data_IF_517421731354
#
_entry.id   IF_517421731354
#
_cell.length_a   1.000
_cell.length_b   1.000
_cell.length_c   1.000
_cell.angle_alpha   90.00
_cell.angle_beta   90.00
_cell.angle_gamma   90.00
#
_symmetry.space_group_name_H-M   'P 1'
#
loop_
_entity.id
_entity.type
_entity.pdbx_description
1 polymer ?
#
# COMPACT_ATOMS: atom_id res chain seq x y z
N UNK A 1 18.14 7.54 18.32
CA UNK A 1 18.03 8.14 16.81
C UNK A 1 17.36 6.76 16.00
N UNK A 2 15.95 7.60 15.88
CA UNK A 2 15.38 6.13 15.23
C UNK A 2 16.06 5.96 13.80
N UNK A 3 15.70 4.93 13.36
CA UNK A 3 16.57 4.68 11.74
C UNK A 3 15.86 5.48 10.48
N UNK A 4 16.46 5.95 10.07
CA UNK A 4 16.02 6.50 8.98
C UNK A 4 15.25 5.47 7.64
N UNK A 5 13.70 5.80 7.47
CA UNK A 5 13.90 5.12 6.23
C UNK A 5 13.36 5.95 5.17
N UNK A 6 13.98 5.51 3.96
CA UNK A 6 14.16 5.86 2.58
C UNK A 6 12.81 5.23 1.63
N UNK A 7 12.14 6.43 1.10
CA UNK A 7 11.21 5.68 0.22
C UNK A 7 11.48 6.17 -1.21
N UNK A 8 11.55 4.90 -2.54
CA UNK A 8 11.75 5.79 -3.44
C UNK A 8 11.11 5.64 -4.33
N UNK A 9 11.25 6.20 -5.94
CA UNK A 9 10.03 5.90 -6.97
C UNK A 9 10.93 4.33 -7.40
N UNK A 10 10.00 3.40 -7.47
CA UNK A 10 10.49 2.10 -8.34
C UNK A 10 10.33 2.18 -9.74
N UNK A 11 11.68 1.60 -10.41
CA UNK A 11 11.56 1.85 -11.83
C UNK A 11 11.39 0.80 -12.35
N UNK A 12 11.18 0.19 -13.80
CA UNK A 12 10.69 -0.77 -14.25
C UNK A 12 12.02 -2.21 -13.87
N UNK A 13 13.31 -1.91 -13.74
CA UNK A 13 14.35 -2.83 -13.42
C UNK A 13 14.14 -3.15 -11.77
N UNK A 14 13.08 -2.88 -11.33
CA UNK A 14 12.44 -2.92 -9.44
C UNK A 14 11.73 -4.05 -9.47
N UNK A 15 10.91 -4.32 -10.91
CA UNK A 15 10.13 -5.72 -10.55
C UNK A 15 9.90 -6.77 -9.94
N UNK A 16 11.05 -7.19 -9.85
CA UNK A 16 11.46 -8.36 -9.66
C UNK A 16 11.37 -8.47 -7.97
N UNK A 17 12.54 -7.19 -7.60
CA UNK A 17 12.19 -6.97 -6.49
C UNK A 17 11.18 -6.75 -6.02
N UNK A 18 9.86 -6.16 -6.59
CA UNK A 18 8.82 -5.41 -6.08
C UNK A 18 7.81 -6.81 -6.05
N UNK A 19 7.61 -7.72 -6.95
CA UNK A 19 7.20 -9.23 -6.47
C UNK A 19 7.70 -10.31 -5.80
N UNK A 20 8.98 -10.29 -5.22
CA UNK A 20 9.49 -10.94 -4.06
C UNK A 20 8.74 -10.40 -2.60
N UNK A 21 9.08 -9.05 -2.15
CA UNK A 21 8.26 -8.29 -1.07
C UNK A 21 7.07 -8.52 -1.37
N UNK A 22 5.99 -8.55 -2.25
CA UNK A 22 4.54 -8.54 -2.09
C UNK A 22 4.80 -10.10 -1.80
N UNK A 23 5.21 -11.11 -2.54
CA UNK A 23 4.56 -12.72 -2.59
C UNK A 23 5.58 -12.91 -1.01
N UNK A 24 6.62 -12.66 -0.58
CA UNK A 24 7.00 -12.83 1.27
C UNK A 24 5.53 -12.40 2.32
N UNK A 25 5.04 -11.12 1.56
CA UNK A 25 5.00 -10.49 2.81
C UNK A 25 3.15 -11.43 2.53
N UNK A 26 2.60 -11.01 1.47
CA UNK A 26 1.36 -12.58 1.56
C UNK A 26 1.64 -13.45 2.22
N UNK A 27 2.75 -14.52 1.88
CA UNK A 27 2.80 -16.01 2.13
C UNK A 27 2.97 -15.84 3.80
N UNK A 28 3.71 -15.26 4.04
CA UNK A 28 4.08 -15.21 5.44
C UNK A 28 3.93 -14.06 6.16
N UNK A 29 2.92 -12.86 5.83
CA UNK A 29 2.50 -11.95 6.14
C UNK A 29 0.89 -12.28 6.75
N UNK A 30 0.05 -12.58 5.66
CA UNK A 30 -0.95 -12.66 5.77
C UNK A 30 -1.73 -14.13 5.99
N UNK A 31 -0.71 -14.70 6.89
CA UNK A 31 -1.35 -16.15 7.19
C UNK A 31 -2.83 -16.42 7.77
N UNK A 32 -2.83 -15.65 8.56
CA UNK A 32 -4.40 -15.18 8.81
C UNK A 32 -5.11 -15.00 7.95
N UNK A 33 -5.63 -14.19 6.83
CA UNK A 33 -6.35 -14.18 5.95
C UNK A 33 -6.51 -15.39 4.89
N UNK A 34 -5.05 -15.89 4.78
CA UNK A 34 -5.23 -17.01 3.54
C UNK A 34 -5.74 -18.19 4.05
N UNK A 35 -5.07 -18.62 5.40
CA UNK A 35 -4.94 -19.83 6.57
C UNK A 35 -4.04 -20.49 5.49
N UNK A 36 -3.20 -20.23 4.68
CA UNK A 36 -2.51 -21.43 3.93
C UNK A 36 -2.86 -22.10 2.82
N UNK A 37 -4.09 -22.18 2.24
CA UNK A 37 -4.84 -22.48 1.10
C UNK A 37 -4.04 -21.78 0.13
N UNK A 38 -3.77 -23.48 -0.28
CA UNK A 38 -3.05 -22.66 -1.90
C UNK A 38 -3.25 -22.10 -2.96
N UNK A 39 -4.42 -22.28 -3.44
CA UNK A 39 -5.93 -21.15 -4.01
C UNK A 39 -5.75 -20.07 -3.96
N UNK A 40 -5.99 -19.91 -2.83
CA UNK A 40 -6.04 -18.00 -2.11
C UNK A 40 -5.04 -17.49 -2.45
N UNK A 41 -3.81 -17.83 -2.07
CA UNK A 41 -2.79 -17.45 -2.16
C UNK A 41 -1.98 -17.03 -3.44
N UNK A 42 -2.31 -18.11 -4.32
CA UNK A 42 -2.04 -18.39 -5.61
C UNK A 42 -2.77 -16.96 -6.42
N UNK A 43 -4.17 -17.02 -6.37
CA UNK A 43 -4.99 -15.38 -6.43
C UNK A 43 -4.59 -14.51 -6.35
N UNK A 44 -3.73 -14.19 -4.79
CA UNK A 44 -3.47 -13.21 -4.43
C UNK A 44 -1.99 -12.59 -5.08
N UNK A 45 -1.46 -13.94 -4.93
CA UNK A 45 0.26 -13.57 -5.86
C UNK A 45 -0.24 -13.40 -7.71
N UNK A 46 -1.12 -13.95 -8.05
CA UNK A 46 -1.00 -13.90 -9.34
C UNK A 46 -0.82 -12.12 -10.02
N UNK A 47 -1.28 -11.37 -9.13
CA UNK A 47 -1.35 -9.63 -9.31
C UNK A 47 -0.44 -9.26 -8.94
N UNK A 48 0.99 -9.90 -8.47
CA UNK A 48 2.40 -9.51 -7.96
C UNK A 48 3.39 -10.28 -8.53
N UNK A 49 2.94 -10.73 -9.66
CA UNK A 49 3.79 -11.46 -10.76
C UNK A 49 4.85 -10.17 -10.87
N UNK A 50 6.18 -10.79 -11.98
CA UNK A 50 6.71 -9.47 -12.48
C UNK A 50 6.26 -9.33 -14.09
N UNK A 51 5.59 -10.21 -14.32
CA UNK A 51 5.30 -10.10 -15.77
C UNK A 51 4.02 -9.36 -15.58
N UNK A 52 2.74 -8.95 -14.44
CA UNK A 52 2.19 -8.31 -14.17
C UNK A 52 2.65 -6.50 -13.90
N UNK A 53 3.98 -6.75 -13.23
CA UNK A 53 3.98 -5.42 -12.71
C UNK A 53 5.26 -4.85 -13.45
N UNK A 54 5.48 -5.61 -14.42
CA UNK A 54 6.51 -4.79 -15.59
C UNK A 54 5.50 -3.40 -16.50
N UNK A 55 4.22 -3.49 -16.74
CA UNK A 55 3.61 -2.63 -17.62
C UNK A 55 3.22 -1.66 -16.60
N UNK A 56 2.84 -2.14 -15.42
CA UNK A 56 2.46 -1.17 -14.42
C UNK A 56 3.68 0.11 -13.76
N UNK A 57 4.94 -0.07 -13.70
CA UNK A 57 6.21 0.70 -14.01
C UNK A 57 6.14 1.43 -14.64
N UNK A 58 5.57 1.26 -16.24
CA UNK A 58 5.49 2.27 -16.93
C UNK A 58 4.84 3.34 -17.05
N UNK A 59 3.71 2.76 -16.09
CA UNK A 59 2.34 3.87 -16.25
C UNK A 59 2.31 5.11 -15.38
N UNK A 60 2.50 6.39 -16.21
CA UNK A 60 2.54 7.75 -15.31
C UNK A 60 1.14 7.84 -14.02
N UNK A 61 0.20 7.63 -14.35
CA UNK A 61 -1.19 7.29 -13.83
C UNK A 61 -0.85 6.92 -12.28
N UNK A 62 -0.30 6.06 -12.37
CA UNK A 62 0.56 4.98 -10.94
C UNK A 62 1.79 5.42 -10.05
N UNK A 63 1.67 5.30 -8.99
CA UNK A 63 2.81 5.17 -8.33
C UNK A 63 3.27 3.95 -7.54
N UNK A 64 4.70 3.11 -8.30
CA UNK A 64 5.13 2.61 -7.41
C UNK A 64 6.65 3.22 -6.56
N UNK A 65 6.54 2.11 -5.40
CA UNK A 65 7.40 2.69 -4.69
C UNK A 65 8.23 1.72 -3.90
N UNK A 66 9.42 1.78 -3.63
CA UNK A 66 10.03 0.78 -2.77
C UNK A 66 10.33 1.86 -1.05
N UNK A 67 10.46 0.74 -0.14
CA UNK A 67 10.98 1.28 1.21
C UNK A 67 12.26 0.41 1.86
N UNK A 68 13.07 1.19 2.32
CA UNK A 68 14.07 1.47 2.69
C UNK A 68 14.77 1.34 4.20
N UNK A 69 14.70 0.39 5.27
CA UNK A 69 15.29 0.71 6.19
C UNK A 69 17.03 0.15 6.27
N UNK A 70 17.33 0.96 6.59
CA UNK A 70 19.11 0.50 7.16
C UNK A 70 19.73 0.29 5.92
N UNK A 71 19.50 0.60 4.62
CA UNK A 71 20.07 0.05 3.65
C UNK A 71 19.11 -0.81 3.05
N UNK A 72 18.28 -1.67 3.37
CA UNK A 72 17.58 -2.95 2.96
C UNK A 72 16.00 -2.83 2.69
N UNK A 73 15.89 -3.34 1.43
CA UNK A 73 14.63 -3.16 1.02
C UNK A 73 13.75 -3.66 1.83
N UNK A 74 12.15 -3.22 2.42
CA UNK A 74 11.70 -3.50 3.64
C UNK A 74 10.18 -3.68 2.81
N UNK A 75 9.55 -2.84 2.08
CA UNK A 75 8.11 -2.72 1.73
C UNK A 75 8.03 -2.07 0.64
N UNK A 76 6.87 -2.03 0.04
CA UNK A 76 6.49 -1.45 -1.56
C UNK A 76 5.19 -1.27 -1.43
N UNK A 77 4.62 -0.36 -2.33
CA UNK A 77 3.52 0.26 -2.58
C UNK A 77 2.88 0.73 -3.53
N UNK A 78 2.19 0.34 -3.95
CA UNK A 78 1.53 1.08 -5.49
C UNK A 78 -0.04 1.92 -5.25
N UNK A 79 -0.15 3.21 -5.58
CA UNK A 79 -1.47 4.21 -6.03
C UNK A 79 -1.63 4.49 -7.39
N UNK A 80 -2.85 4.95 -7.83
CA UNK A 80 -3.39 5.08 -8.72
C UNK A 80 -3.61 6.79 -8.65
N UNK A 81 -3.42 7.74 -9.45
CA UNK A 81 -4.28 8.96 -9.29
C UNK A 81 -5.67 8.93 -8.91
N UNK A 82 -6.74 7.81 -9.28
CA UNK A 82 -7.51 7.78 -8.93
C UNK A 82 -7.68 8.19 -7.42
N UNK A 83 -7.00 7.83 -6.82
CA UNK A 83 -6.72 7.76 -5.27
C UNK A 83 -6.83 6.72 -4.41
N UNK A 84 -7.29 5.41 -5.06
CA UNK A 84 -6.39 4.24 -4.84
C UNK A 84 -5.58 3.25 -4.37
N UNK A 85 -5.03 3.46 -3.22
CA UNK A 85 -4.19 2.65 -2.92
C UNK A 85 -4.08 0.83 -3.10
N UNK A 86 -3.79 0.78 -4.10
CA UNK A 86 -3.48 -0.88 -4.44
C UNK A 86 -3.36 -1.83 -3.54
N UNK A 87 -1.60 -1.48 -2.81
CA UNK A 87 -1.21 -2.13 -2.20
C UNK A 87 -0.54 -1.51 -1.42
N UNK A 88 0.11 -1.76 0.10
CA UNK A 88 1.23 -2.09 0.53
C UNK A 88 1.79 -2.70 1.29
N UNK A 89 2.80 -3.32 1.15
CA UNK A 89 3.28 -4.94 1.84
C UNK A 89 4.97 -4.00 1.96
N UNK A 90 4.73 -4.69 3.53
CA UNK A 90 5.92 -4.70 4.53
C UNK A 90 6.50 -6.41 5.00
N UNK A 91 7.59 -6.32 4.45
CA UNK A 91 7.87 -7.71 5.23
C UNK A 91 8.34 -7.81 6.29
N UNK A 92 7.79 -9.45 7.25
CA UNK A 92 7.12 -9.45 8.16
C UNK A 92 8.54 -9.23 9.21
N UNK A 93 9.75 -9.28 9.13
CA UNK A 93 10.33 -9.29 9.91
C UNK A 93 10.89 -7.78 9.87
N UNK A 94 10.13 -6.62 9.20
CA UNK A 94 10.63 -5.41 9.51
C UNK A 94 9.27 -4.78 9.64
N UNK A 95 8.15 -5.80 10.44
CA UNK A 95 6.58 -5.32 11.04
C UNK A 95 7.07 -3.82 12.01
N UNK A 96 6.47 -2.79 12.42
CA UNK A 96 6.28 -2.29 13.58
C UNK A 96 7.90 -1.54 13.42
N UNK A 97 7.90 -1.18 12.38
CA UNK A 97 9.17 -0.19 12.24
C UNK A 97 9.55 1.34 11.61
N UNK A 98 7.85 1.37 11.30
CA UNK A 98 7.66 2.15 10.40
C UNK A 98 7.66 2.36 8.88
N UNK A 99 8.07 1.53 8.45
CA UNK A 99 7.77 1.60 6.82
C UNK A 99 6.64 1.56 6.42
N UNK A 100 5.41 0.84 7.16
CA UNK A 100 4.12 0.80 6.05
C UNK A 100 3.53 2.12 6.18
N UNK A 101 3.83 3.02 7.48
CA UNK A 101 3.26 4.25 7.59
C UNK A 101 4.58 5.51 6.94
N UNK A 102 5.51 5.04 6.64
CA UNK A 102 5.95 5.79 5.67
C UNK A 102 5.90 5.71 4.16
N UNK A 103 5.22 4.46 3.60
CA UNK A 103 4.91 4.43 2.33
C UNK A 103 3.22 4.66 2.19
N UNK A 104 2.65 4.82 3.10
CA UNK A 104 1.07 5.33 2.98
C UNK A 104 1.12 6.93 3.05
N UNK A 105 2.19 7.70 3.56
CA UNK A 105 2.41 8.88 3.71
C UNK A 105 3.22 9.78 2.69
N UNK A 106 4.27 8.60 2.18
CA UNK A 106 4.65 9.13 0.65
C UNK A 106 3.36 8.68 -0.04
N UNK A 107 2.89 7.86 -0.24
CA UNK A 107 1.37 8.04 -1.48
C UNK A 107 0.35 9.25 -1.36
N UNK A 108 -0.03 9.64 0.09
CA UNK A 108 -0.78 10.48 0.40
C UNK A 108 0.04 11.68 -0.12
N UNK A 109 1.03 12.02 0.09
CA UNK A 109 1.77 13.36 -0.69
C UNK A 109 1.91 13.40 -2.05
N UNK A 110 2.11 12.28 -2.76
CA UNK A 110 1.74 12.01 -3.88
C UNK A 110 0.60 12.76 -4.25
N UNK A 111 -0.64 11.72 -4.02
CA UNK A 111 -2.27 12.47 -4.39
C UNK A 111 -2.27 13.89 -3.71
N UNK A 112 -2.06 14.23 -2.96
CA UNK A 112 -2.30 16.01 -2.66
C UNK A 112 -1.70 16.66 -3.45
N UNK A 113 -0.21 16.30 -3.91
CA UNK A 113 0.44 17.33 -5.03
C UNK A 113 -0.37 17.07 -6.53
N UNK A 114 -1.24 16.12 -7.10
CA UNK A 114 -1.85 15.77 -8.18
C UNK A 114 -3.64 16.53 -7.52
N UNK A 115 -3.50 17.32 -6.36
CA UNK A 115 -5.43 17.22 -6.55
C UNK A 115 -6.13 16.59 -6.26
N UNK A 116 -5.99 15.25 -5.43
CA UNK A 116 -6.75 14.07 -5.27
C UNK A 116 -7.29 14.52 -3.70
N UNK A 117 -8.42 14.73 -3.64
CA UNK A 117 -9.09 14.95 -1.99
C UNK A 117 -9.23 13.47 -1.39
N UNK A 118 -9.03 12.87 -1.52
CA UNK A 118 -9.45 11.45 -0.96
C UNK A 118 -8.81 9.86 -1.46
N UNK A 119 -7.94 9.56 -0.45
CA UNK A 119 -7.76 7.97 -0.74
C UNK A 119 -8.52 6.91 -0.58
N UNK A 120 -8.35 5.94 -1.03
CA UNK A 120 -9.19 4.56 -1.25
C UNK A 120 -8.45 3.02 -0.50
N UNK A 121 -8.80 2.77 -0.45
CA UNK A 121 -8.24 1.15 -0.35
C UNK A 121 -9.37 0.04 0.48
N UNK A 122 -8.84 -1.60 0.12
CA UNK A 122 -9.14 -2.70 0.53
C UNK A 122 -8.29 -3.00 2.07
N UNK A 123 -8.54 -3.09 3.05
CA UNK A 123 -8.01 -3.93 4.00
C UNK A 123 -8.20 -5.05 4.05
N UNK A 124 -7.66 -5.72 4.37
CA UNK A 124 -7.67 -7.23 5.18
C UNK A 124 -8.26 -6.61 6.62
N UNK A 125 -8.67 -7.84 7.25
CA UNK A 125 -8.92 -7.52 8.96
C UNK A 125 -7.83 -7.13 9.67
N UNK A 126 -6.63 -8.10 9.65
CA UNK A 126 -5.37 -8.09 9.87
C UNK A 126 -4.75 -6.22 9.95
N UNK A 127 -5.13 -5.73 9.35
CA UNK A 127 -4.20 -4.85 8.48
C UNK A 127 -5.13 -3.30 8.60
N UNK A 128 -6.75 -3.68 9.63
CA UNK A 128 -7.62 -2.87 9.70
C UNK A 128 -6.95 -1.21 10.54
N UNK A 129 -6.64 -1.93 11.60
CA UNK A 129 -6.24 -1.36 12.75
C UNK A 129 -5.17 -0.89 12.75
N UNK A 130 -3.93 -0.64 11.84
CA UNK A 130 -3.30 -0.19 11.27
C UNK A 130 -3.50 1.35 10.36
N UNK A 131 -4.87 1.27 9.69
CA UNK A 131 -5.06 1.69 8.38
C UNK A 131 -5.90 2.88 9.17
N UNK A 132 -6.62 2.73 10.05
CA UNK A 132 -7.38 3.27 10.99
C UNK A 132 -6.52 4.05 11.74
N UNK A 133 -5.77 3.84 12.37
CA UNK A 133 -4.23 4.83 13.04
C UNK A 133 -3.99 5.73 12.21
N UNK A 134 -3.78 5.78 10.68
CA UNK A 134 -3.41 6.48 10.01
C UNK A 134 -4.26 7.43 9.54
N UNK A 135 -5.61 7.36 9.64
CA UNK A 135 -6.97 8.43 9.89
C UNK A 135 -7.50 7.64 8.77
N UNK A 136 -7.94 6.23 8.63
CA UNK A 136 -8.64 5.64 7.28
C UNK A 136 -9.91 5.38 8.39
N UNK A 137 -10.96 5.38 7.60
CA UNK A 137 -12.59 4.52 8.08
C UNK A 137 -12.69 3.88 6.91
N UNK A 138 -13.70 3.05 7.81
CA UNK A 138 -14.79 1.46 7.29
C UNK A 138 -15.09 2.77 6.33
N UNK A 139 -15.52 2.77 4.96
CA UNK A 139 -16.33 3.09 4.28
C UNK A 139 -17.87 2.13 3.66
N UNK A 140 -17.91 0.48 3.93
CA UNK A 140 -19.26 0.16 3.72
C UNK A 140 -19.02 -1.27 4.53
N UNK A 141 -19.60 -2.36 4.55
CA UNK A 141 -19.67 -3.96 5.50
C UNK A 141 -18.59 -4.09 4.58
N UNK A 142 -18.03 -5.29 5.62
CA UNK A 142 -16.96 -5.88 5.26
C UNK A 142 -17.89 -6.70 3.50
N UNK A 143 -17.16 -7.27 3.22
CA UNK A 143 -17.40 -8.30 1.79
C UNK A 143 -16.17 -9.62 1.11
N UNK A 144 -16.38 -10.50 0.92
CA UNK A 144 -15.22 -10.89 0.20
C UNK A 144 -14.76 -10.99 -0.94
N UNK A 145 -13.44 -10.91 -0.88
CA UNK A 145 -12.79 -11.34 -2.85
C UNK A 145 -11.70 -12.17 -2.46
N UNK A 146 -11.93 -12.88 -3.71
CA UNK A 146 -11.19 -14.56 -3.57
C UNK A 146 -10.87 -15.13 -2.20
N UNK A 147 -11.80 -15.14 -1.47
CA UNK A 147 -11.90 -16.06 -0.01
C UNK A 147 -11.14 -15.30 1.06
N UNK A 148 -10.58 -13.86 0.74
CA UNK A 148 -9.96 -13.39 1.74
C UNK A 148 -11.00 -12.02 1.82
N UNK A 149 -11.80 -11.83 3.69
CA UNK A 149 -12.69 -10.71 4.06
C UNK A 149 -11.42 -9.46 3.89
N UNK A 150 -12.23 -8.35 3.14
CA UNK A 150 -11.78 -7.24 2.48
C UNK A 150 -12.85 -6.27 2.99
N UNK A 151 -12.22 -5.36 3.69
CA UNK A 151 -12.40 -3.89 4.09
C UNK A 151 -12.60 -2.65 3.34
N UNK A 152 -13.51 -2.41 2.67
CA UNK A 152 -13.27 -0.60 2.00
C UNK A 152 -12.62 0.33 2.73
N UNK A 153 -11.55 1.23 2.93
CA UNK A 153 -11.45 2.28 3.62
C UNK A 153 -11.44 3.40 2.78
N UNK A 154 -11.67 4.52 3.82
CA UNK A 154 -11.42 6.14 3.04
C UNK A 154 -10.58 6.70 3.92
N UNK A 155 -9.96 7.96 3.42
CA UNK A 155 -9.61 8.80 3.85
C UNK A 155 -9.49 10.39 2.99
N UNK A 156 -9.83 11.12 3.71
CA UNK A 156 -10.18 12.35 3.55
C UNK A 156 -8.23 12.79 3.29
N UNK A 157 -7.95 13.58 2.12
CA UNK A 157 -6.88 14.12 2.11
C UNK A 157 -6.70 16.02 2.13
N UNK A 158 -7.84 16.33 1.87
CA UNK A 158 -7.90 17.27 2.38
C UNK A 158 -8.11 18.20 3.75
N UNK A 159 -7.53 19.07 4.58
CA UNK A 159 -6.99 19.67 5.58
C UNK A 159 -8.58 19.89 5.40
N UNK A 160 -9.47 19.84 6.96
CA UNK A 160 -11.02 20.43 6.60
C UNK A 160 -10.46 21.96 7.14
N UNK A 161 -9.61 22.31 7.76
CA UNK A 161 -9.01 23.91 8.23
C UNK A 161 -8.46 24.75 6.73
N UNK A 162 -7.87 23.64 5.51
CA UNK A 162 -7.57 24.00 4.59
C UNK A 162 -7.89 25.13 3.27
N UNK A 163 -9.42 24.49 3.54
CA UNK A 163 -10.72 25.26 2.93
C UNK A 163 -10.75 27.10 3.22
N UNK A 164 -9.83 27.21 4.30
CA UNK A 164 -9.67 28.99 4.78
C UNK A 164 -8.48 29.24 4.45
N UNK A 165 -8.02 28.78 3.92
CA UNK A 165 -6.37 29.41 3.66
C UNK A 165 -6.52 29.33 1.84
N UNK A 166 -7.11 30.15 1.16
CA UNK A 166 -7.00 30.76 -0.28
C UNK A 166 -6.39 31.88 0.70
N UNK A 167 -4.87 32.09 0.12
CA UNK A 167 -4.78 33.68 -0.21
C UNK A 167 -5.06 34.26 -1.08
N UNK A 168 -5.73 35.60 -0.10
CA UNK A 168 -6.17 36.62 -1.17
C UNK A 168 -5.34 37.40 -2.06
#
# INVERSE_FOLDING_TARGET
MEPLIEISTATPSDAGIISRIAERSIRLGCAAEHRNDPRIVAAWIRHNTLAHLQPLLLDPRLRLTLARLQGRLVGTAMASVSGRIAFCYVQPEWFRRGAGRALVRDIEAWLRGRGVVQATLNSTRSSHGFYRHLGFRQSAEAFAIGGVTAIAMHKPLVDPAGESSIPE
#
